data_IF_111337518764
#
_entry.id   IF_111337518764
#
_cell.length_a   1.000
_cell.length_b   1.000
_cell.length_c   1.000
_cell.angle_alpha   90.00
_cell.angle_beta   90.00
_cell.angle_gamma   90.00
#
_symmetry.space_group_name_H-M   'P 1'
#
loop_
_entity.id
_entity.type
_entity.pdbx_description
1 polymer ?
#
# COMPACT_ATOMS: atom_id res chain seq x y z
N UNK A 1 3.21 -12.15 0.70
CA UNK A 1 4.48 -11.02 1.48
C UNK A 1 5.23 -10.32 0.00
N UNK A 2 4.91 -8.70 -0.51
CA UNK A 2 6.18 -8.27 -1.69
C UNK A 2 6.49 -7.24 -0.97
N UNK A 3 8.14 -7.58 -0.88
CA UNK A 3 9.00 -6.14 -0.91
C UNK A 3 9.53 -5.83 -1.73
N UNK A 4 9.42 -4.45 -1.97
CA UNK A 4 10.43 -3.49 -3.28
C UNK A 4 11.51 -2.56 -2.37
N UNK A 5 12.80 -2.87 -2.21
CA UNK A 5 13.51 -1.73 -1.97
C UNK A 5 14.63 -1.10 -2.93
N UNK A 6 14.86 -0.03 -3.12
CA UNK A 6 15.02 0.79 -4.11
C UNK A 6 14.73 1.28 -5.54
N UNK A 7 14.87 2.02 -6.24
CA UNK A 7 14.14 2.35 -7.92
C UNK A 7 13.36 1.80 -8.77
N UNK A 8 12.30 1.80 -9.27
CA UNK A 8 11.92 1.45 -10.37
C UNK A 8 10.21 1.58 -9.68
N UNK A 9 9.37 1.49 -10.38
CA UNK A 9 7.65 1.90 -10.45
C UNK A 9 7.36 0.60 -10.05
N UNK A 10 6.55 0.31 -8.86
CA UNK A 10 5.79 -0.73 -8.04
C UNK A 10 4.25 -1.57 -8.85
N UNK A 11 4.07 -2.29 -9.21
CA UNK A 11 2.81 -2.66 -9.27
C UNK A 11 2.47 -4.03 -9.08
N UNK A 12 1.41 -4.39 -7.77
CA UNK A 12 1.46 -5.29 -7.17
C UNK A 12 -0.17 -5.46 -7.33
N UNK A 13 -0.49 -7.31 -7.70
CA UNK A 13 -2.03 -6.97 -7.70
C UNK A 13 -1.78 -8.44 -5.97
N UNK A 14 -2.61 -8.24 -5.51
CA UNK A 14 -2.36 -9.39 -4.34
C UNK A 14 -3.63 -10.15 -3.34
N UNK A 15 -3.75 -11.44 -3.90
CA UNK A 15 -4.97 -12.04 -3.10
C UNK A 15 -4.35 -13.29 -2.52
N UNK A 16 -4.79 -12.98 -1.07
CA UNK A 16 -4.54 -14.17 -0.05
C UNK A 16 -5.71 -13.51 0.75
N UNK A 17 -5.55 -14.49 2.18
CA UNK A 17 -6.02 -14.68 3.47
C UNK A 17 -5.31 -13.21 3.86
N UNK A 18 -4.15 -13.01 3.71
CA UNK A 18 -3.47 -11.98 4.39
C UNK A 18 -2.29 -11.37 3.50
N UNK A 19 -2.10 -10.27 2.79
CA UNK A 19 -1.44 -9.51 2.16
C UNK A 19 -0.76 -8.24 2.71
N UNK A 20 0.76 -8.42 2.46
CA UNK A 20 1.74 -7.47 2.88
C UNK A 20 2.26 -6.87 1.66
N UNK A 21 2.76 -5.44 1.66
CA UNK A 21 3.25 -4.76 0.30
C UNK A 21 4.41 -3.50 1.09
N UNK A 22 5.22 -3.98 0.77
CA UNK A 22 6.51 -2.94 1.36
C UNK A 22 7.41 -2.26 0.18
N UNK A 23 7.13 -0.69 -0.12
CA UNK A 23 7.77 0.13 -0.99
C UNK A 23 8.58 0.53 0.08
N UNK A 24 10.19 0.48 -0.28
CA UNK A 24 11.17 1.37 0.02
C UNK A 24 12.33 2.22 -1.06
N UNK A 25 12.01 3.46 -1.21
CA UNK A 25 12.14 4.16 -2.38
C UNK A 25 11.01 4.79 -2.91
N UNK A 26 11.63 5.63 -3.85
CA UNK A 26 11.29 7.04 -4.64
C UNK A 26 10.39 6.95 -6.05
N UNK A 27 9.15 6.09 -6.13
CA UNK A 27 8.35 6.13 -7.19
C UNK A 27 7.32 5.61 -7.09
N UNK A 28 6.43 5.56 -8.45
CA UNK A 28 5.34 5.11 -8.55
C UNK A 28 4.76 3.79 -7.50
N UNK A 29 3.58 3.94 -6.71
CA UNK A 29 3.71 2.27 -6.14
C UNK A 29 2.36 2.11 -6.47
N UNK A 30 1.64 1.38 -6.85
CA UNK A 30 0.38 0.88 -7.14
C UNK A 30 -0.02 -0.56 -6.73
N UNK A 31 -1.18 -0.95 -5.63
CA UNK A 31 -1.52 -2.05 -4.91
C UNK A 31 -3.22 -2.17 -5.48
N UNK A 32 -3.31 -3.25 -6.05
CA UNK A 32 -4.62 -3.86 -5.91
C UNK A 32 -4.42 -5.29 -4.58
N UNK A 33 -5.00 -4.80 -3.20
CA UNK A 33 -5.44 -5.59 -2.43
C UNK A 33 -6.90 -6.77 -2.22
N UNK A 34 -6.57 -7.54 -2.32
CA UNK A 34 -7.85 -9.13 -1.83
C UNK A 34 -7.82 -9.90 -0.84
N UNK A 35 -8.08 -9.65 0.10
CA UNK A 35 -7.72 -10.70 0.95
C UNK A 35 -8.88 -10.36 2.97
N UNK A 36 -8.31 -10.61 4.11
CA UNK A 36 -9.52 -10.50 4.65
C UNK A 36 -8.20 -9.68 5.69
N UNK A 37 -7.04 -9.36 5.81
CA UNK A 37 -6.11 -8.63 6.09
C UNK A 37 -5.31 -8.05 4.88
N UNK A 38 -5.22 -6.45 4.71
CA UNK A 38 -4.30 -5.83 3.55
C UNK A 38 -3.53 -4.92 3.82
N UNK A 39 -2.00 -5.23 4.37
CA UNK A 39 -1.05 -4.05 4.63
C UNK A 39 -0.21 -3.31 3.60
N UNK A 40 -0.27 -2.22 3.25
CA UNK A 40 0.87 -1.48 2.33
C UNK A 40 1.46 -0.49 3.14
N UNK A 41 2.60 -0.50 2.80
CA UNK A 41 3.35 0.43 3.77
C UNK A 41 4.33 0.87 2.43
N UNK A 42 4.82 2.15 2.40
CA UNK A 42 5.41 2.90 1.47
C UNK A 42 6.21 3.92 1.78
N UNK A 43 7.63 4.08 1.82
CA UNK A 43 8.43 4.99 2.44
C UNK A 43 8.96 5.24 1.75
N UNK A 44 8.83 6.73 1.47
CA UNK A 44 9.93 7.42 0.53
C UNK A 44 8.68 8.86 -0.11
N UNK A 45 9.11 9.61 -1.15
CA UNK A 45 8.12 10.60 -1.90
C UNK A 45 8.21 10.28 -2.91
N UNK A 46 7.67 9.09 -3.18
CA UNK A 46 6.97 8.97 -4.46
C UNK A 46 5.46 8.27 -4.03
N UNK A 47 4.87 8.71 -5.60
CA UNK A 47 3.71 8.84 -5.17
C UNK A 47 3.01 6.96 -4.54
N UNK A 48 1.61 7.17 -4.21
CA UNK A 48 1.61 5.57 -3.44
C UNK A 48 -0.23 5.82 -4.24
N UNK A 49 -0.83 4.75 -4.68
CA UNK A 49 -1.85 4.51 -5.07
C UNK A 49 -2.47 2.97 -4.29
N UNK A 50 -3.46 2.77 -3.96
CA UNK A 50 -4.12 1.48 -3.43
C UNK A 50 -5.70 1.03 -3.44
N UNK A 51 -6.34 0.24 -3.39
CA UNK A 51 -7.56 -0.70 -3.97
C UNK A 51 -7.29 -1.78 -2.74
N UNK A 52 -8.28 -1.67 -1.91
CA UNK A 52 -7.65 -2.78 -0.79
C UNK A 52 -9.48 -2.92 -0.70
N UNK A 53 -9.38 -4.57 -0.59
CA UNK A 53 -10.84 -5.21 -0.36
C UNK A 53 -10.83 -6.16 0.59
N UNK A 54 -11.41 -6.47 2.27
CA UNK A 54 -11.04 -7.05 2.93
C UNK A 54 -11.81 -6.83 4.26
N UNK A 55 -11.62 -7.49 5.23
CA UNK A 55 -12.28 -7.06 6.23
C UNK A 55 -11.18 -6.33 7.21
N UNK A 56 -9.81 -5.82 7.23
CA UNK A 56 -8.89 -4.92 7.94
C UNK A 56 -7.89 -4.48 6.38
N UNK A 57 -7.81 -2.97 6.51
CA UNK A 57 -7.27 -2.70 5.30
C UNK A 57 -6.34 -1.66 6.17
N UNK A 58 -4.95 -1.67 6.16
CA UNK A 58 -4.33 -0.72 6.58
C UNK A 58 -3.17 -0.39 5.34
N UNK A 59 -2.86 1.13 5.12
CA UNK A 59 -1.88 1.78 4.52
C UNK A 59 -1.29 2.76 4.99
N UNK A 60 -0.16 3.00 5.10
CA UNK A 60 0.92 3.74 5.89
C UNK A 60 2.31 4.37 4.85
N UNK A 61 2.02 5.62 4.64
CA UNK A 61 2.57 6.36 3.48
C UNK A 61 3.83 7.30 4.75
N UNK A 62 4.92 7.25 4.44
CA UNK A 62 6.24 8.02 4.99
C UNK A 62 6.76 8.62 4.11
N UNK A 63 6.60 10.19 3.70
CA UNK A 63 7.58 10.88 2.90
C UNK A 63 6.22 11.53 2.27
N UNK A 64 6.40 12.53 1.63
CA UNK A 64 5.78 14.18 1.20
C UNK A 64 4.91 13.67 -0.36
N UNK A 65 4.96 12.19 -0.74
CA UNK A 65 4.35 11.90 -1.73
C UNK A 65 2.97 12.37 -2.35
N UNK A 66 2.31 12.34 -2.90
CA UNK A 66 0.62 12.30 -3.40
C UNK A 66 0.40 10.53 -3.12
N UNK A 67 -0.74 10.39 -2.17
CA UNK A 67 -1.04 9.37 -1.65
C UNK A 67 -2.85 9.39 -2.18
N UNK A 68 -3.13 7.86 -2.26
CA UNK A 68 -4.31 8.09 -2.82
C UNK A 68 -4.92 6.39 -2.67
N UNK A 69 -6.12 6.16 -1.89
CA UNK A 69 -6.24 4.95 -1.38
C UNK A 69 -7.82 4.55 -1.39
N UNK A 70 -8.80 4.03 -1.61
CA UNK A 70 -10.04 3.36 -1.91
C UNK A 70 -9.98 1.87 -1.42
N UNK A 71 -10.42 2.13 0.12
CA UNK A 71 -10.90 0.96 1.13
C UNK A 71 -12.24 0.52 1.69
N UNK A 72 -11.84 -0.73 1.42
CA UNK A 72 -13.69 -1.32 1.75
C UNK A 72 -13.21 -2.83 2.78
N UNK A 73 -14.36 -2.19 3.83
CA UNK A 73 -13.98 -2.99 4.48
C UNK A 73 -14.44 -2.96 5.86
N UNK A 74 -14.68 -3.52 7.17
CA UNK A 74 -14.72 -3.14 8.32
C UNK A 74 -14.00 -1.81 9.34
N UNK A 75 -12.63 -2.43 9.28
CA UNK A 75 -11.51 -1.72 9.59
C UNK A 75 -11.06 -1.38 8.48
N UNK A 76 -10.77 0.83 8.13
CA UNK A 76 -9.70 0.92 7.35
C UNK A 76 -9.08 2.07 7.54
N UNK A 77 -7.97 1.85 8.00
CA UNK A 77 -6.63 3.00 8.63
C UNK A 77 -5.47 3.28 7.84
N UNK A 78 -5.62 5.33 7.18
CA UNK A 78 -4.75 5.18 6.28
C UNK A 78 -3.80 6.18 7.25
N UNK A 79 -2.67 6.11 7.23
CA UNK A 79 -1.65 6.73 7.92
C UNK A 79 -0.46 7.61 6.89
N UNK A 80 -0.75 8.97 6.99
CA UNK A 80 0.58 9.75 6.11
C UNK A 80 1.11 10.50 6.72
N UNK A 81 2.34 10.12 6.91
CA UNK A 81 3.54 11.24 7.87
C UNK A 81 4.71 11.64 7.05
N UNK A 82 4.39 13.17 6.07
CA UNK A 82 5.30 13.91 5.27
C UNK A 82 4.61 14.99 5.35
#
# INVERSE_FOLDING_TARGET
IFTHVGSGSTFAAMIGQANIMTKVGDDLTAALMVGKANIYTHVGDGTSLGIFAGEVNVMTKVGNGTTLAAMFGKANIMTHVG
#
